data_IF_760335870913
#
_entry.id   IF_760335870913
#
_cell.length_a   1.000
_cell.length_b   1.000
_cell.length_c   1.000
_cell.angle_alpha   90.00
_cell.angle_beta   90.00
_cell.angle_gamma   90.00
#
_symmetry.space_group_name_H-M   'P 1'
#
loop_
_entity.id
_entity.type
_entity.pdbx_description
1 polymer ?
#
# COMPACT_ATOMS: atom_id res chain seq x y z
N UNK A 1 -12.53 -9.13 2.82
CA UNK A 1 -13.04 -8.19 3.15
C UNK A 1 -12.29 -7.23 2.07
N UNK A 2 -12.67 -6.52 0.94
CA UNK A 2 -12.31 -5.57 -0.14
C UNK A 2 -12.50 -4.46 0.48
N UNK A 3 -11.18 -3.52 -0.05
CA UNK A 3 -11.18 -2.37 -0.19
C UNK A 3 -10.23 -1.80 -1.13
N UNK A 4 -10.11 -0.58 -1.89
CA UNK A 4 -9.45 0.35 -2.63
C UNK A 4 -9.09 1.23 -2.06
N UNK A 5 -7.39 0.94 -2.43
CA UNK A 5 -6.21 1.38 -2.02
C UNK A 5 -5.02 1.86 -3.16
N UNK A 6 -4.64 3.05 -2.76
CA UNK A 6 -3.97 3.76 -3.85
C UNK A 6 -2.46 3.29 -3.52
N UNK A 7 -1.50 2.62 -4.03
CA UNK A 7 -0.48 2.36 -3.78
C UNK A 7 0.76 3.58 -4.12
N UNK A 8 1.24 4.28 -3.71
CA UNK A 8 2.36 5.16 -4.00
C UNK A 8 3.80 4.63 -4.39
N UNK A 9 4.42 3.88 -3.57
CA UNK A 9 5.50 3.39 -3.63
C UNK A 9 5.92 2.52 -2.65
N UNK A 10 6.79 1.30 -3.06
CA UNK A 10 7.21 0.33 -2.70
C UNK A 10 8.51 0.10 -1.82
N UNK A 11 9.03 0.05 -0.20
CA UNK A 11 10.11 0.26 -0.10
C UNK A 11 10.57 -0.93 -0.15
N UNK A 12 11.80 -1.58 -0.16
CA UNK A 12 12.76 -2.54 0.44
C UNK A 12 12.76 -2.34 1.46
N UNK A 13 12.45 -3.96 2.47
CA UNK A 13 12.57 -3.76 4.00
C UNK A 13 13.83 -5.60 3.68
N UNK A 14 14.91 -5.33 2.75
CA UNK A 14 15.49 -6.83 2.99
C UNK A 14 17.32 -6.84 3.84
N UNK A 15 17.23 -8.31 4.42
CA UNK A 15 18.39 -8.20 5.32
C UNK A 15 18.29 -9.25 6.04
N UNK A 16 19.54 -9.51 6.40
CA UNK A 16 20.16 -10.67 6.86
C UNK A 16 19.94 -10.40 8.63
N UNK A 17 18.80 -11.33 8.70
CA UNK A 17 18.45 -11.88 10.80
C UNK A 17 19.41 -11.96 11.28
N UNK A 18 19.88 -10.67 11.78
CA UNK A 18 21.07 -11.29 13.10
C UNK A 18 20.91 -12.55 13.97
N UNK A 19 19.55 -12.35 14.68
CA UNK A 19 18.98 -13.77 15.60
C UNK A 19 19.28 -15.21 15.04
N UNK A 20 18.48 -15.37 13.06
CA UNK A 20 18.77 -16.82 12.46
C UNK A 20 19.77 -16.86 11.38
N UNK A 21 20.22 -15.41 10.78
CA UNK A 21 21.16 -15.67 10.11
C UNK A 21 20.07 -16.05 8.26
N UNK A 22 18.79 -16.39 8.73
CA UNK A 22 18.12 -16.24 7.46
C UNK A 22 18.01 -14.61 6.67
N UNK A 23 18.12 -14.99 5.02
CA UNK A 23 17.64 -13.76 4.53
C UNK A 23 16.29 -13.37 4.43
N UNK A 24 15.72 -12.51 5.18
CA UNK A 24 14.34 -11.70 4.65
C UNK A 24 14.76 -11.02 3.69
N UNK A 25 13.13 -10.96 2.98
CA UNK A 25 13.13 -9.49 1.89
C UNK A 25 11.79 -9.28 1.85
N UNK A 26 11.08 -8.78 3.00
CA UNK A 26 9.73 -7.99 2.86
C UNK A 26 9.66 -6.39 2.56
N UNK A 27 8.49 -6.28 1.34
CA UNK A 27 8.35 -5.05 0.66
C UNK A 27 6.81 -4.54 1.33
N UNK A 28 7.44 -2.99 1.64
CA UNK A 28 6.48 -2.50 2.15
C UNK A 28 5.86 -1.10 1.34
N UNK A 29 4.42 -1.64 1.32
CA UNK A 29 3.81 -0.32 0.47
C UNK A 29 3.19 0.57 1.40
N UNK A 30 3.87 1.78 0.86
CA UNK A 30 3.07 3.13 1.15
C UNK A 30 1.66 3.54 0.43
N UNK A 31 0.24 3.52 1.36
CA UNK A 31 -0.76 3.42 0.79
C UNK A 31 -1.65 4.25 1.19
N UNK A 32 -2.63 4.93 0.30
CA UNK A 32 -3.75 5.72 0.84
C UNK A 32 -5.01 4.88 0.41
N UNK A 33 -5.68 4.81 1.91
CA UNK A 33 -7.02 4.43 1.82
C UNK A 33 -7.96 5.45 1.99
N UNK A 34 -8.69 5.59 0.67
CA UNK A 34 -9.98 6.72 1.10
C UNK A 34 -11.17 5.66 1.57
N UNK A 35 -11.13 6.07 3.42
CA UNK A 35 -12.31 5.22 3.73
C UNK A 35 -13.19 6.30 4.45
N UNK A 36 -14.99 5.95 4.31
CA UNK A 36 -15.75 6.71 4.46
C UNK A 36 -15.78 6.75 6.05
N UNK A 37 -16.00 7.68 6.62
CA UNK A 37 -15.67 8.33 8.11
C UNK A 37 -17.18 7.50 8.75
N UNK A 38 -17.37 6.69 9.28
CA UNK A 38 -18.65 6.30 10.18
C UNK A 38 -19.96 7.22 10.21
N UNK A 39 -19.20 7.90 10.87
CA UNK A 39 -19.90 9.22 11.82
C UNK A 39 -20.35 10.44 11.07
N UNK A 40 -19.19 10.64 9.92
CA UNK A 40 -19.46 11.95 9.40
C UNK A 40 -20.06 11.78 7.94
N UNK A 41 -19.73 10.28 6.96
CA UNK A 41 -19.81 10.28 6.20
C UNK A 41 -18.81 10.78 5.39
N UNK A 42 -17.62 11.63 5.60
CA UNK A 42 -17.21 12.21 4.55
C UNK A 42 -15.99 11.11 4.45
N UNK A 43 -15.36 11.31 3.19
CA UNK A 43 -14.05 10.23 2.75
C UNK A 43 -13.20 10.88 2.89
N UNK A 44 -12.13 10.33 4.04
CA UNK A 44 -10.96 10.72 4.34
C UNK A 44 -9.90 9.74 3.89
N UNK A 45 -8.85 10.28 3.22
CA UNK A 45 -7.62 9.83 2.80
C UNK A 45 -6.89 9.80 4.34
N UNK A 46 -6.60 8.44 4.30
CA UNK A 46 -5.92 7.73 5.39
C UNK A 46 -4.54 7.39 4.74
N UNK A 47 -3.12 7.65 5.65
CA UNK A 47 -1.98 6.94 4.73
C UNK A 47 -1.99 6.08 5.63
N UNK A 48 -1.30 5.21 4.97
CA UNK A 48 -0.43 4.04 6.22
C UNK A 48 0.25 2.96 5.25
N UNK A 49 1.33 1.93 5.65
CA UNK A 49 1.80 1.11 4.96
C UNK A 49 1.54 -0.37 5.01
N UNK A 50 1.46 -0.97 4.43
CA UNK A 50 0.87 -2.35 4.12
C UNK A 50 2.50 -3.36 3.14
N UNK A 51 1.95 -4.56 4.58
CA UNK A 51 3.19 -5.69 4.38
C UNK A 51 2.86 -6.31 2.85
N UNK A 52 3.73 -5.99 1.60
CA UNK A 52 3.16 -7.04 0.76
C UNK A 52 3.85 -8.22 0.50
N UNK A 53 2.68 -9.44 0.34
CA UNK A 53 2.94 -10.93 0.14
C UNK A 53 4.51 -10.93 -0.84
N UNK A 54 5.04 -12.28 -0.79
CA UNK A 54 6.15 -12.63 -2.27
C UNK A 54 5.47 -12.40 -3.22
N UNK A 55 4.27 -12.96 -3.55
CA UNK A 55 3.70 -12.64 -4.98
C UNK A 55 3.33 -10.96 -5.21
N UNK A 56 3.51 -10.19 -4.46
CA UNK A 56 3.16 -8.96 -4.45
C UNK A 56 4.30 -7.96 -5.03
N UNK A 57 5.69 -8.66 -4.35
CA UNK A 57 7.26 -7.89 -4.62
C UNK A 57 7.32 -6.65 -5.51
N UNK A 58 6.79 -6.83 -6.88
CA UNK A 58 6.98 -6.00 -7.51
C UNK A 58 5.73 -4.88 -8.48
N UNK A 59 4.72 -5.24 -7.46
CA UNK A 59 3.54 -4.18 -7.92
C UNK A 59 4.33 -2.90 -8.11
N UNK A 60 3.99 -1.99 -9.49
CA UNK A 60 3.74 -0.84 -9.72
C UNK A 60 2.51 0.28 -9.43
N UNK A 61 2.98 1.22 -8.78
CA UNK A 61 2.30 2.77 -8.34
C UNK A 61 1.27 2.56 -9.14
N UNK A 62 -0.36 2.63 -8.40
CA UNK A 62 -1.62 2.57 -8.94
C UNK A 62 -2.44 2.31 -7.62
N UNK A 63 -3.55 2.31 -8.08
CA UNK A 63 -5.23 2.02 -7.67
C UNK A 63 -5.29 0.79 -7.71
N UNK A 64 -5.43 0.25 -6.73
CA UNK A 64 -5.47 -1.38 -6.28
C UNK A 64 -6.81 -1.63 -5.53
N UNK A 65 -7.37 -2.79 -6.34
CA UNK A 65 -8.61 -3.13 -5.59
C UNK A 65 -7.91 -4.41 -4.89
N UNK A 66 -8.08 -4.84 -3.64
CA UNK A 66 -7.37 -5.52 -2.60
C UNK A 66 -8.48 -6.18 -1.47
N UNK A 67 -8.14 -7.62 -1.74
CA UNK A 67 -8.93 -8.42 -0.59
C UNK A 67 -7.95 -8.95 0.57
N UNK A 68 -8.36 -8.28 1.63
CA UNK A 68 -7.73 -9.13 2.90
C UNK A 68 -8.42 -10.16 3.34
N UNK A 69 -7.56 -11.13 4.03
CA UNK A 69 -7.45 -11.92 4.70
C UNK A 69 -7.43 -11.87 6.36
N UNK A 70 -8.10 -12.47 7.16
CA UNK A 70 -7.95 -12.37 8.59
C UNK A 70 -6.68 -13.72 8.98
N UNK A 71 -5.79 -13.38 9.63
CA UNK A 71 -4.29 -14.01 9.45
C UNK A 71 -4.10 -13.49 11.31
N UNK A 72 -3.14 -14.78 11.84
CA UNK A 72 -3.38 -14.54 13.95
C UNK A 72 -1.20 -14.39 13.35
N UNK A 73 -0.79 -12.66 13.74
CA UNK A 73 0.32 -12.78 13.56
C UNK A 73 1.10 -13.03 14.63
N UNK A 74 2.53 -13.13 14.49
CA UNK A 74 3.53 -13.67 15.34
C UNK A 74 3.42 -13.55 16.88
N UNK A 75 2.80 -12.12 17.18
CA UNK A 75 2.23 -11.43 18.57
C UNK A 75 0.94 -12.18 19.06
N UNK A 76 0.39 -13.10 18.37
CA UNK A 76 -1.25 -14.08 18.50
C UNK A 76 -1.87 -12.73 18.49
N UNK A 77 -1.81 -11.76 17.83
CA UNK A 77 -2.92 -10.93 17.27
C UNK A 77 -3.25 -11.33 16.41
N UNK A 78 -4.94 -11.07 16.00
CA UNK A 78 -5.28 -10.93 14.86
C UNK A 78 -5.18 -9.77 14.05
N UNK A 79 -4.89 -10.12 12.66
CA UNK A 79 -4.46 -8.88 11.99
C UNK A 79 -5.49 -9.41 10.38
N UNK A 80 -4.86 -7.92 9.65
CA UNK A 80 -5.72 -8.76 8.17
C UNK A 80 -4.30 -8.59 7.40
N UNK A 81 -4.57 -10.12 5.92
CA UNK A 81 -3.40 -9.81 5.71
C UNK A 81 -3.83 -9.80 4.00
N UNK A 82 -2.84 -9.24 3.09
CA UNK A 82 -3.06 -9.10 2.00
C UNK A 82 -3.52 -11.19 0.96
N UNK A 83 -4.65 -11.11 0.28
CA UNK A 83 -4.83 -11.93 0.28
C UNK A 83 -4.78 -12.01 -1.28
N UNK A 84 -5.12 -11.18 -1.94
CA UNK A 84 -5.04 -10.76 -3.23
C UNK A 84 -4.87 -9.30 -3.59
N UNK A 85 -4.30 -9.16 -5.05
CA UNK A 85 -4.51 -7.64 -5.45
C UNK A 85 -4.95 -7.66 -6.72
N UNK A 86 -5.20 -6.49 -6.88
CA UNK A 86 -6.37 -6.34 -8.72
C UNK A 86 -5.79 -4.97 -8.85
N UNK A 87 -5.16 -4.72 -10.14
CA UNK A 87 -4.88 -3.56 -10.12
C UNK A 87 -5.79 -3.26 -11.24
N UNK A 88 -6.43 -1.80 -10.32
CA UNK A 88 -7.96 -1.47 -11.25
C UNK A 88 -8.11 -0.51 -11.90
N UNK A 89 -7.00 0.52 -11.51
CA UNK A 89 -6.37 1.79 -12.71
C UNK A 89 -4.85 2.01 -12.59
N UNK A 90 -3.95 2.29 -13.94
CA UNK A 90 -3.00 2.90 -13.29
C UNK A 90 -3.08 4.34 -13.10
N UNK A 91 -2.19 4.95 -11.99
CA UNK A 91 -2.25 6.45 -11.68
C UNK A 91 -2.16 6.97 -13.17
N UNK A 92 -2.98 7.95 -13.40
CA UNK A 92 -3.15 9.42 -14.71
C UNK A 92 -2.37 9.82 -14.01
N UNK A 93 -0.74 9.94 -14.90
CA UNK A 93 -0.08 11.26 -14.10
C UNK A 93 -0.31 12.22 -14.31
N UNK A 94 -0.65 13.08 -12.68
CA UNK A 94 -0.88 14.13 -12.36
C UNK A 94 0.14 14.77 -13.19
N UNK A 95 -1.20 15.75 -13.99
CA UNK A 95 -0.02 16.81 -14.68
C UNK A 95 0.54 17.68 -14.03
N UNK A 96 2.01 17.75 -13.92
CA UNK A 96 2.88 18.96 -13.65
C UNK A 96 1.92 20.21 -14.04
N UNK A 97 1.91 21.21 -12.82
CA UNK A 97 1.60 22.64 -12.88
C UNK A 97 2.51 23.13 -13.69
N UNK A 98 2.21 23.15 -14.94
CA UNK A 98 3.10 24.17 -15.81
C UNK A 98 3.15 25.53 -14.92
N UNK A 99 4.68 25.56 -14.56
CA UNK A 99 5.22 27.42 -14.03
C UNK A 99 4.62 27.92 -14.56
N UNK A 100 4.26 29.14 -14.36
CA UNK A 100 3.84 30.23 -14.54
C UNK A 100 4.78 30.94 -15.30
N UNK A 101 4.87 30.65 -16.87
CA UNK A 101 5.95 31.68 -17.43
C UNK A 101 6.37 33.09 -16.63
N UNK A 102 7.37 33.30 -15.92
CA UNK A 102 7.56 35.11 -15.57
C UNK A 102 7.88 35.70 -17.18
N UNK A 103 6.69 36.68 -17.17
CA UNK A 103 6.91 37.27 -18.16
C UNK A 103 8.27 38.44 -17.92
N UNK A 104 9.20 38.53 -18.71
CA UNK A 104 10.71 39.67 -18.65
C UNK A 104 10.01 40.81 -20.19
#
# INVERSE_FOLDING_TARGET
MKSTIQVLHVVPHAGISKKTGINYDMRMAQCIVHKANRDTGVIEPLVGELMLPERYKEISPGMYEVEFEVSISREKRIESQVAVMTLVAKPKPAVDPVPPAKAA
#
